data_IF_243919700166
#
_entry.id   IF_243919700166
#
_cell.length_a   1.000
_cell.length_b   1.000
_cell.length_c   1.000
_cell.angle_alpha   90.00
_cell.angle_beta   90.00
_cell.angle_gamma   90.00
#
_symmetry.space_group_name_H-M   'P 1'
#
loop_
_entity.id
_entity.type
_entity.pdbx_description
1 polymer ?
#
# COMPACT_ATOMS: atom_id res chain seq x y z
N UNK A 1 -50.24 -49.37 25.35
CA UNK A 1 -49.33 -48.07 24.64
C UNK A 1 -49.85 -47.09 24.26
N UNK A 2 -48.65 -45.90 25.11
CA UNK A 2 -49.77 -44.54 25.67
C UNK A 2 -49.17 -43.99 24.52
N UNK A 3 -49.51 -43.58 23.47
CA UNK A 3 -48.40 -42.58 22.44
C UNK A 3 -48.98 -41.17 23.42
N UNK A 4 -48.13 -40.88 23.64
CA UNK A 4 -47.85 -39.06 24.18
C UNK A 4 -47.37 -38.43 23.23
N UNK A 5 -49.02 -37.60 22.63
CA UNK A 5 -48.82 -36.74 21.75
C UNK A 5 -48.58 -35.21 22.45
N UNK A 6 -47.59 -34.66 21.77
CA UNK A 6 -47.69 -32.93 21.76
C UNK A 6 -48.23 -32.21 21.84
N UNK A 7 -48.18 -31.33 23.33
CA UNK A 7 -48.97 -30.59 23.76
C UNK A 7 -48.50 -28.90 22.66
N UNK A 8 -50.18 -28.68 22.12
CA UNK A 8 -49.96 -27.02 21.18
C UNK A 8 -49.06 -26.27 21.99
N UNK A 9 -48.72 -26.18 23.15
CA UNK A 9 -47.92 -25.11 23.87
C UNK A 9 -46.37 -25.97 23.60
N UNK A 10 -46.13 -26.74 23.63
CA UNK A 10 -44.48 -27.45 23.07
C UNK A 10 -44.37 -27.00 22.07
N UNK A 11 -44.92 -27.24 20.84
CA UNK A 11 -44.90 -27.02 19.17
C UNK A 11 -44.72 -25.38 19.28
N UNK A 12 -45.66 -24.64 19.76
CA UNK A 12 -45.22 -23.01 19.84
C UNK A 12 -44.16 -22.91 20.24
N UNK A 13 -43.90 -23.52 21.47
CA UNK A 13 -42.25 -23.01 22.25
C UNK A 13 -41.39 -23.47 21.20
N UNK A 14 -41.07 -24.68 20.57
CA UNK A 14 -40.12 -25.00 19.67
C UNK A 14 -40.01 -24.03 18.61
N UNK A 15 -41.19 -23.33 17.83
CA UNK A 15 -41.18 -22.49 16.75
C UNK A 15 -40.80 -21.32 16.74
N UNK A 16 -41.02 -20.83 18.15
CA UNK A 16 -40.52 -19.65 18.29
C UNK A 16 -39.06 -19.41 19.10
N UNK A 17 -38.17 -20.26 19.80
CA UNK A 17 -37.23 -20.84 20.20
C UNK A 17 -36.07 -20.95 18.44
N UNK A 18 -36.97 -21.60 16.94
CA UNK A 18 -36.30 -21.68 16.26
C UNK A 18 -35.98 -20.43 15.15
N UNK A 19 -37.17 -19.69 15.59
CA UNK A 19 -37.34 -18.22 15.03
C UNK A 19 -36.57 -17.68 15.33
N UNK A 20 -35.89 -17.43 16.45
CA UNK A 20 -35.21 -16.52 17.01
C UNK A 20 -34.19 -17.11 16.84
N UNK A 21 -33.21 -18.05 16.76
CA UNK A 21 -31.91 -18.65 16.61
C UNK A 21 -31.73 -18.70 15.00
N UNK A 22 -32.78 -18.77 14.19
CA UNK A 22 -32.22 -18.40 12.90
C UNK A 22 -32.35 -17.24 12.75
N UNK A 23 -32.91 -15.97 13.09
CA UNK A 23 -32.71 -14.33 13.45
C UNK A 23 -31.48 -14.13 13.77
N UNK A 24 -31.20 -14.62 14.45
CA UNK A 24 -29.54 -14.53 15.37
C UNK A 24 -28.43 -14.76 14.59
N UNK A 25 -28.70 -16.04 13.83
CA UNK A 25 -28.16 -16.78 12.49
C UNK A 25 -27.75 -15.91 11.44
N UNK A 26 -28.74 -15.24 10.79
CA UNK A 26 -28.84 -14.42 9.42
C UNK A 26 -27.33 -13.40 9.92
N UNK A 27 -27.74 -12.80 10.80
CA UNK A 27 -27.03 -11.35 11.14
C UNK A 27 -25.99 -11.76 11.78
N UNK A 28 -25.23 -13.17 11.97
CA UNK A 28 -24.07 -13.26 12.15
C UNK A 28 -23.63 -13.83 11.09
N UNK A 29 -24.09 -14.17 10.02
CA UNK A 29 -22.99 -14.92 9.24
C UNK A 29 -22.82 -13.45 7.55
N UNK A 30 -23.72 -12.60 7.92
CA UNK A 30 -23.79 -11.65 6.62
C UNK A 30 -22.17 -10.78 6.65
N UNK A 31 -21.65 -10.77 7.66
CA UNK A 31 -20.47 -10.09 7.90
C UNK A 31 -19.27 -10.55 8.14
N UNK A 32 -19.48 -12.32 8.39
CA UNK A 32 -18.12 -13.45 7.51
C UNK A 32 -18.28 -13.89 6.51
N UNK A 33 -19.25 -13.36 5.65
CA UNK A 33 -19.00 -14.15 4.20
C UNK A 33 -18.83 -12.83 3.86
N UNK A 34 -18.60 -11.66 3.63
CA UNK A 34 -18.04 -10.11 2.95
C UNK A 34 -16.72 -10.30 2.94
N UNK A 35 -16.57 -10.72 3.95
CA UNK A 35 -14.86 -10.75 4.61
C UNK A 35 -14.10 -11.54 3.82
N UNK A 36 -15.07 -13.07 3.62
CA UNK A 36 -14.12 -14.06 3.07
C UNK A 36 -14.28 -14.00 1.42
N UNK A 37 -15.24 -13.37 1.18
CA UNK A 37 -15.12 -12.78 -0.27
C UNK A 37 -14.54 -12.04 -0.82
N UNK A 38 -13.61 -10.67 -0.37
CA UNK A 38 -13.03 -10.12 0.12
C UNK A 38 -11.47 -10.92 -0.19
N UNK A 39 -11.25 -11.51 0.88
CA UNK A 39 -10.20 -12.89 0.97
C UNK A 39 -9.66 -12.96 -0.30
N UNK A 40 -10.69 -13.74 -0.75
CA UNK A 40 -10.89 -14.59 -2.03
C UNK A 40 -10.78 -13.86 -3.38
N UNK A 41 -11.24 -12.35 -3.34
CA UNK A 41 -10.75 -11.54 -4.28
C UNK A 41 -9.11 -10.80 -4.06
N UNK A 42 -8.65 -11.10 -3.37
CA UNK A 42 -7.50 -10.76 -2.85
C UNK A 42 -6.53 -11.70 -3.38
N UNK A 43 -7.05 -12.69 -3.15
CA UNK A 43 -6.13 -14.01 -3.55
C UNK A 43 -6.14 -14.34 -4.98
N UNK A 44 -7.34 -14.19 -5.54
CA UNK A 44 -7.79 -14.28 -7.31
C UNK A 44 -6.49 -12.78 -7.88
N UNK A 45 -6.41 -11.36 -6.86
CA UNK A 45 -5.64 -10.65 -7.77
C UNK A 45 -4.30 -11.04 -7.46
N UNK A 46 -4.05 -11.88 -6.57
CA UNK A 46 -2.63 -12.30 -6.38
C UNK A 46 -2.30 -13.47 -7.51
N UNK A 47 -3.49 -14.30 -7.59
CA UNK A 47 -3.27 -15.06 -8.92
C UNK A 47 -3.13 -14.60 -10.44
N UNK A 48 -3.74 -13.38 -10.83
CA UNK A 48 -3.58 -12.54 -11.83
C UNK A 48 -2.26 -12.19 -11.83
N UNK A 49 -1.76 -11.49 -10.64
CA UNK A 49 -0.42 -10.92 -10.96
C UNK A 49 0.78 -11.81 -11.60
N UNK A 50 0.01 -13.00 -10.73
CA UNK A 50 1.49 -14.23 -11.00
C UNK A 50 1.06 -14.35 -12.95
N UNK A 51 0.11 -14.38 -13.33
CA UNK A 51 -0.64 -14.49 -14.78
C UNK A 51 -0.46 -13.66 -15.20
N UNK A 52 -0.16 -12.52 -15.09
CA UNK A 52 -0.06 -11.12 -16.26
C UNK A 52 0.89 -10.53 -16.24
N UNK A 53 2.08 -11.86 -15.97
CA UNK A 53 3.73 -10.76 -15.79
C UNK A 53 3.85 -9.88 -15.02
N UNK A 54 2.74 -9.58 -14.46
CA UNK A 54 3.93 -8.41 -13.31
C UNK A 54 4.35 -8.72 -11.81
N UNK A 55 5.65 -9.26 -12.19
CA UNK A 55 6.41 -9.52 -10.93
C UNK A 55 6.81 -8.78 -9.93
N UNK A 56 5.71 -8.20 -9.12
CA UNK A 56 6.06 -7.65 -7.93
C UNK A 56 6.72 -7.59 -7.04
N UNK A 57 7.60 -6.63 -7.03
CA UNK A 57 8.87 -7.58 -6.19
C UNK A 57 8.89 -7.16 -4.70
N UNK A 58 7.94 -6.33 -4.08
CA UNK A 58 7.74 -5.80 -3.11
C UNK A 58 6.11 -5.14 -3.02
N UNK A 59 5.24 -5.20 -1.82
CA UNK A 59 4.07 -4.49 -2.12
C UNK A 59 3.55 -4.43 -0.15
N UNK A 60 3.81 -3.48 0.22
CA UNK A 60 3.44 -3.36 1.41
C UNK A 60 2.01 -2.70 1.53
N UNK A 61 1.23 -3.10 2.56
CA UNK A 61 -0.39 -2.69 2.35
C UNK A 61 -0.69 -1.55 3.44
N UNK A 62 0.44 -1.70 4.57
CA UNK A 62 0.13 -0.56 5.64
C UNK A 62 -1.34 -0.90 6.77
N UNK A 63 -2.22 -1.46 6.62
CA UNK A 63 -3.28 -2.11 7.10
C UNK A 63 -3.38 -2.53 8.26
N UNK A 64 -2.43 -2.95 8.81
CA UNK A 64 -2.53 -3.62 10.39
C UNK A 64 -3.03 -2.82 11.36
N UNK A 65 -3.06 -1.23 11.41
CA UNK A 65 -3.60 -0.67 12.30
C UNK A 65 -2.69 -0.75 13.95
N UNK A 66 -2.06 -1.51 13.70
CA UNK A 66 -1.13 -2.03 15.02
C UNK A 66 0.15 -2.98 14.57
N UNK A 67 1.12 -3.21 15.46
CA UNK A 67 2.11 -3.56 15.25
C UNK A 67 3.43 -3.05 15.11
N UNK A 68 4.53 -3.57 15.20
CA UNK A 68 5.94 -2.46 14.72
C UNK A 68 6.14 -3.18 13.26
N UNK A 69 5.49 -3.78 12.69
CA UNK A 69 5.93 -4.60 11.29
C UNK A 69 4.97 -4.55 10.32
N UNK A 70 5.03 -4.17 9.03
CA UNK A 70 4.57 -3.99 7.77
C UNK A 70 4.94 -5.53 6.93
N UNK A 71 4.02 -6.62 7.18
CA UNK A 71 4.40 -7.95 6.05
C UNK A 71 3.96 -7.48 4.57
N UNK A 72 5.20 -8.03 3.76
CA UNK A 72 5.40 -7.99 2.30
C UNK A 72 4.52 -9.13 2.02
N UNK A 73 3.18 -9.03 0.99
CA UNK A 73 2.44 -9.18 0.69
C UNK A 73 2.72 -9.45 -0.46
N UNK A 74 3.68 -9.50 -1.33
CA UNK A 74 4.22 -10.06 -2.99
C UNK A 74 4.63 -11.55 -2.78
N UNK A 75 4.96 -12.00 -1.63
CA UNK A 75 5.48 -13.58 -1.48
C UNK A 75 6.98 -12.99 -1.20
N UNK A 76 7.91 -12.25 -1.37
CA UNK A 76 9.37 -11.91 -1.32
C UNK A 76 9.83 -12.17 -0.13
N UNK A 77 9.02 -11.79 0.69
CA UNK A 77 9.63 -12.09 2.50
C UNK A 77 10.40 -10.10 2.63
N UNK A 78 10.01 -9.59 2.40
CA UNK A 78 10.59 -8.14 2.27
C UNK A 78 10.09 -7.53 3.46
N UNK A 79 9.61 -8.36 5.01
CA UNK A 79 9.03 -7.35 5.67
C UNK A 79 9.41 -6.08 6.02
N UNK A 80 8.63 -5.15 6.14
CA UNK A 80 9.19 -3.42 7.07
C UNK A 80 9.31 -3.81 8.66
N UNK A 81 9.74 -2.90 9.30
CA UNK A 81 10.06 -2.67 10.47
C UNK A 81 9.94 -1.30 10.63
N UNK A 82 8.55 -0.63 11.63
CA UNK A 82 8.77 0.42 12.00
C UNK A 82 10.02 0.85 12.48
N UNK A 83 10.35 2.45 12.46
CA UNK A 83 11.40 3.37 13.20
C UNK A 83 11.23 3.91 13.86
N UNK A 84 11.73 4.63 14.95
CA UNK A 84 11.04 5.74 15.00
C UNK A 84 9.72 5.78 16.30
N UNK A 85 9.02 6.90 16.26
CA UNK A 85 8.03 7.24 16.69
C UNK A 85 6.63 6.66 15.67
N UNK A 86 6.71 6.43 14.35
CA UNK A 86 5.66 6.27 13.69
C UNK A 86 4.02 5.69 14.06
N UNK A 87 3.28 5.85 13.75
CA UNK A 87 1.60 5.68 14.76
C UNK A 87 0.72 5.16 13.36
N UNK A 88 0.32 4.46 13.69
CA UNK A 88 -0.79 3.94 12.73
C UNK A 88 -2.00 5.23 12.95
N UNK A 89 -2.50 5.48 11.53
CA UNK A 89 -3.83 6.06 11.70
C UNK A 89 -5.05 5.18 10.82
N UNK A 90 -6.57 5.02 11.67
CA UNK A 90 -7.48 4.10 11.39
C UNK A 90 -8.45 4.80 11.26
N UNK A 91 -8.18 5.89 10.81
CA UNK A 91 -9.23 6.90 10.36
C UNK A 91 -8.99 7.72 9.12
N UNK A 92 -7.94 7.88 8.85
CA UNK A 92 -7.79 8.34 7.45
C UNK A 92 -6.74 7.49 6.62
N UNK A 93 -7.17 6.89 5.61
CA UNK A 93 -6.95 5.79 5.16
C UNK A 93 -7.03 6.63 3.31
N UNK A 94 -5.74 5.93 3.11
CA UNK A 94 -6.82 6.17 1.23
C UNK A 94 -7.58 6.03 0.39
N UNK A 95 -8.60 6.35 0.27
CA UNK A 95 -9.63 5.63 -0.29
C UNK A 95 -9.56 5.48 -2.17
N UNK A 96 -8.69 3.75 -1.69
CA UNK A 96 -9.03 3.01 -3.22
C UNK A 96 -10.52 2.41 -2.90
N UNK A 97 -11.33 2.43 -4.25
CA UNK A 97 -12.76 1.88 -4.16
C UNK A 97 -12.98 0.37 -3.65
N UNK A 98 -12.18 0.56 -2.32
CA UNK A 98 -12.35 -1.41 -2.20
C UNK A 98 -11.96 -0.91 -0.45
N UNK A 99 -13.52 -1.44 0.07
CA UNK A 99 -13.63 -1.13 1.47
C UNK A 99 -12.65 -1.86 2.64
N UNK A 100 -11.41 -1.37 2.19
CA UNK A 100 -10.34 -2.87 3.60
C UNK A 100 -9.15 -1.81 3.86
N UNK A 101 -8.88 -0.98 3.23
CA UNK A 101 -7.57 -0.06 3.79
C UNK A 101 -8.09 0.64 5.10
N UNK A 102 -7.77 -0.61 6.55
CA UNK A 102 -8.13 -0.52 7.71
C UNK A 102 -7.44 0.79 8.69
N UNK A 103 -6.00 0.88 7.68
CA UNK A 103 -5.27 1.80 8.27
C UNK A 103 -4.28 2.56 7.23
N UNK A 104 -3.36 3.66 7.59
CA UNK A 104 -2.20 4.19 7.09
C UNK A 104 -1.15 4.64 8.40
N UNK A 105 -0.07 4.74 7.63
CA UNK A 105 1.21 4.89 8.74
C UNK A 105 1.56 6.49 8.94
N UNK A 106 1.46 6.93 9.94
CA UNK A 106 2.21 8.52 10.10
C UNK A 106 3.43 8.79 10.12
N UNK A 107 4.10 9.52 9.42
CA UNK A 107 5.61 9.84 9.99
C UNK A 107 5.59 11.16 9.64
N UNK A 108 6.09 11.45 11.24
CA UNK A 108 5.90 13.29 11.59
C UNK A 108 7.38 13.97 10.68
N UNK A 109 7.95 13.67 10.06
CA UNK A 109 9.27 13.91 9.90
C UNK A 109 10.56 13.87 10.55
N UNK A 110 10.58 13.41 11.47
CA UNK A 110 11.35 13.67 12.30
C UNK A 110 11.95 12.29 12.73
N UNK A 111 12.52 11.45 11.97
CA UNK A 111 13.45 10.22 12.45
C UNK A 111 12.66 8.80 12.18
N UNK A 112 11.62 8.96 11.58
CA UNK A 112 10.28 8.56 11.28
C UNK A 112 10.43 7.43 9.84
N UNK A 113 10.89 6.20 9.74
CA UNK A 113 10.26 5.93 8.41
C UNK A 113 10.18 3.71 8.78
N UNK A 114 10.04 3.28 7.61
CA UNK A 114 9.63 1.54 7.60
C UNK A 114 11.11 1.29 6.72
N UNK A 115 11.90 0.35 7.63
CA UNK A 115 13.05 -0.12 7.43
C UNK A 115 12.72 -1.33 6.66
N UNK A 116 13.45 -2.05 5.28
CA UNK A 116 13.20 -2.79 4.73
C UNK A 116 14.80 -3.49 4.45
N UNK A 117 15.59 -5.06 5.43
CA UNK A 117 16.84 -5.28 4.85
C UNK A 117 17.01 -5.75 3.48
N UNK A 118 18.31 -5.30 3.06
CA UNK A 118 18.51 -5.75 2.12
C UNK A 118 18.36 -7.13 1.13
N UNK A 119 17.72 -6.82 0.46
CA UNK A 119 17.33 -8.04 -0.47
C UNK A 119 18.02 -8.31 -2.31
N UNK A 120 18.18 -9.17 -2.81
CA UNK A 120 18.23 -9.03 -4.27
C UNK A 120 17.61 -9.01 -4.93
N UNK A 121 16.36 -8.94 -4.56
CA UNK A 121 15.22 -8.88 -5.59
C UNK A 121 14.60 -6.82 -5.22
N UNK A 122 14.93 -6.26 -4.63
CA UNK A 122 14.83 -4.54 -4.54
C UNK A 122 15.75 -4.40 -5.40
N UNK A 123 16.65 -5.13 -5.96
CA UNK A 123 18.07 -4.37 -6.68
C UNK A 123 17.31 -4.09 -8.07
N UNK A 124 17.57 -2.65 -8.06
CA UNK A 124 16.86 -2.78 -9.87
C UNK A 124 17.87 -2.68 -11.00
N UNK A 125 17.93 -4.09 -11.85
CA UNK A 125 18.67 -4.23 -12.88
C UNK A 125 17.96 -4.31 -14.12
N UNK A 126 16.68 -3.98 -14.28
CA UNK A 126 16.47 -3.51 -15.40
C UNK A 126 15.15 -2.33 -15.59
N UNK A 127 13.79 -2.31 -16.16
CA UNK A 127 13.10 -1.33 -16.42
C UNK A 127 12.44 -1.51 -14.56
N UNK A 128 11.90 -0.50 -14.08
CA UNK A 128 11.38 -0.41 -12.74
C UNK A 128 9.99 0.38 -12.63
N UNK A 129 8.79 0.10 -11.82
CA UNK A 129 7.76 0.53 -11.67
C UNK A 129 7.50 0.46 -10.01
N UNK A 130 7.53 1.99 -9.38
CA UNK A 130 7.25 1.81 -8.03
C UNK A 130 5.77 3.16 -8.19
N UNK A 131 5.46 2.46 -6.96
CA UNK A 131 4.25 3.12 -6.86
C UNK A 131 3.63 3.21 -5.06
N UNK A 132 3.05 4.19 -4.50
CA UNK A 132 2.54 4.57 -3.44
C UNK A 132 1.23 5.31 -3.41
N UNK A 133 0.41 5.17 -2.00
CA UNK A 133 -0.09 6.06 -1.93
C UNK A 133 0.66 7.00 -0.97
N UNK A 134 0.64 8.43 -0.93
CA UNK A 134 0.97 9.38 0.11
C UNK A 134 0.00 10.65 0.37
N UNK A 135 -0.07 11.02 1.69
CA UNK A 135 -0.72 12.13 2.17
C UNK A 135 0.59 13.29 2.66
N UNK A 136 0.97 13.76 1.96
CA UNK A 136 2.45 14.65 2.30
C UNK A 136 1.61 15.78 2.96
N UNK A 137 1.76 16.55 4.08
CA UNK A 137 1.67 17.85 4.45
C UNK A 137 2.77 18.74 4.51
N UNK A 138 3.70 18.94 3.63
CA UNK A 138 4.86 19.66 3.69
C UNK A 138 5.54 19.07 1.70
N UNK A 139 5.50 19.75 0.88
CA UNK A 139 6.51 19.50 -0.55
C UNK A 139 8.07 18.90 -0.51
N UNK A 140 8.65 19.33 0.78
CA UNK A 140 10.12 19.13 0.87
C UNK A 140 10.17 19.68 2.28
N UNK A 141 11.34 18.83 2.47
CA UNK A 141 11.74 19.12 4.37
C UNK A 141 12.47 20.45 4.43
N UNK A 142 12.29 21.36 5.27
CA UNK A 142 13.01 23.06 5.57
C UNK A 142 14.40 22.30 5.35
N UNK A 143 15.25 23.14 4.79
CA UNK A 143 16.66 23.51 3.84
C UNK A 143 17.27 22.14 3.74
N UNK A 144 16.20 21.54 2.68
CA UNK A 144 16.57 20.72 1.71
C UNK A 144 15.24 20.93 0.22
N UNK A 145 15.84 20.22 -0.54
CA UNK A 145 14.94 20.21 -1.66
C UNK A 145 14.50 19.23 -1.83
N UNK A 146 14.25 17.92 -1.23
CA UNK A 146 13.16 16.82 -1.36
C UNK A 146 12.58 16.38 -0.26
N UNK A 147 11.67 15.18 -0.34
CA UNK A 147 11.21 14.70 0.93
C UNK A 147 10.66 13.13 0.91
N UNK A 148 10.99 12.56 1.50
CA UNK A 148 11.47 11.27 1.99
C UNK A 148 9.75 10.24 1.01
N UNK A 149 10.31 9.22 0.01
CA UNK A 149 8.61 8.70 -0.15
C UNK A 149 9.16 6.97 -0.15
N UNK A 150 10.01 6.87 -0.67
CA UNK A 150 11.21 5.95 -0.73
C UNK A 150 12.50 5.92 -1.00
N UNK A 151 13.43 5.01 -0.65
CA UNK A 151 14.93 4.74 -0.83
C UNK A 151 15.43 3.88 -0.92
N UNK A 152 16.19 3.66 -2.01
CA UNK A 152 17.37 1.85 -1.39
C UNK A 152 18.66 3.12 -2.09
N UNK A 153 19.27 2.95 -0.62
CA UNK A 153 21.00 3.39 -1.18
C UNK A 153 21.98 2.27 -0.13
N UNK A 154 22.89 1.96 -0.79
CA UNK A 154 23.96 1.45 -0.47
C UNK A 154 24.75 2.19 -0.98
N UNK A 155 26.16 1.50 -0.75
CA UNK A 155 27.36 1.46 -2.00
C UNK A 155 27.31 0.52 -3.03
N UNK A 156 26.56 0.96 -4.21
CA UNK A 156 25.82 1.75 -4.49
C UNK A 156 24.56 2.12 -4.48
N UNK A 157 24.12 3.31 -4.35
CA UNK A 157 22.28 3.47 -4.37
C UNK A 157 21.69 3.31 -5.79
N UNK A 158 20.63 2.75 -5.73
CA UNK A 158 19.91 1.80 -6.45
C UNK A 158 18.80 2.70 -7.13
N UNK A 159 18.08 3.76 -6.13
CA UNK A 159 16.86 4.37 -6.63
C UNK A 159 16.00 4.85 -5.07
N UNK A 160 15.55 6.03 -6.21
CA UNK A 160 14.75 7.43 -4.88
C UNK A 160 13.64 8.13 -5.36
N UNK A 161 12.57 7.15 -4.93
CA UNK A 161 10.93 8.18 -5.28
C UNK A 161 11.40 9.74 -4.15
N UNK A 162 10.97 10.58 -4.31
CA UNK A 162 10.79 11.94 -3.62
C UNK A 162 10.27 12.99 -4.12
N UNK A 163 9.42 13.71 -3.30
CA UNK A 163 8.33 14.83 -3.66
C UNK A 163 9.56 16.18 -3.68
N UNK A 164 9.89 16.62 -4.43
CA UNK A 164 10.57 17.81 -4.95
C UNK A 164 9.79 19.17 -5.19
N UNK A 165 10.18 20.38 -4.94
CA UNK A 165 9.89 21.64 -5.40
C UNK A 165 10.75 22.56 -5.98
N UNK A 166 11.13 22.64 -7.33
CA UNK A 166 11.97 23.63 -7.88
C UNK A 166 12.06 24.55 -7.91
N UNK A 167 10.89 25.30 -8.09
CA UNK A 167 10.17 26.69 -7.78
C UNK A 167 9.12 26.69 -7.66
N UNK A 168 8.15 27.98 -7.04
CA UNK A 168 6.96 28.64 -6.77
C UNK A 168 6.24 27.54 -5.58
N UNK A 169 4.68 27.27 -5.85
CA UNK A 169 4.35 26.07 -4.81
C UNK A 169 3.79 24.70 -6.10
N UNK A 170 4.58 24.87 -6.62
CA UNK A 170 4.32 23.26 -7.54
C UNK A 170 4.68 21.95 -7.10
N UNK A 171 4.52 20.87 -6.14
CA UNK A 171 5.08 20.21 -5.62
C UNK A 171 4.46 18.78 -6.62
N UNK A 172 6.13 18.88 -6.90
CA UNK A 172 6.19 17.81 -7.90
C UNK A 172 7.24 16.23 -7.55
N UNK A 173 7.31 15.06 -8.22
CA UNK A 173 8.20 14.03 -7.96
C UNK A 173 9.26 14.06 -8.93
N UNK A 174 10.06 13.61 -8.09
CA UNK A 174 11.17 13.46 -8.58
C UNK A 174 11.84 11.55 -8.31
N UNK A 175 12.54 10.92 -9.54
CA UNK A 175 12.90 10.02 -9.31
C UNK A 175 14.39 10.05 -10.03
N UNK A 176 15.03 8.74 -8.98
CA UNK A 176 16.46 8.70 -9.64
C UNK A 176 16.49 7.03 -9.82
N UNK A 177 17.60 6.50 -10.53
CA UNK A 177 17.83 4.71 -10.62
C UNK A 177 18.98 4.71 -11.20
N UNK A 178 19.83 3.66 -10.73
CA UNK A 178 21.20 3.59 -11.51
C UNK A 178 20.62 3.18 -13.20
N UNK A 179 21.82 2.76 -13.65
CA UNK A 179 21.70 2.29 -15.17
C UNK A 179 21.93 1.14 -14.76
N UNK A 180 21.26 0.24 -16.24
CA UNK A 180 21.27 -0.90 -16.07
C UNK A 180 22.63 -1.32 -16.29
N UNK A 181 23.21 -2.16 -15.30
CA UNK A 181 24.39 -3.33 -15.17
C UNK A 181 25.13 -2.65 -14.71
N UNK A 182 25.27 -0.96 -14.05
CA UNK A 182 25.78 0.59 -13.63
C UNK A 182 25.61 0.62 -12.16
N UNK A 183 26.05 0.60 -11.33
CA UNK A 183 26.31 0.93 -10.01
C UNK A 183 26.03 1.89 -9.71
N UNK A 184 26.93 3.45 -11.24
CA UNK A 184 26.81 4.33 -10.87
C UNK A 184 27.40 4.66 -12.33
N UNK A 185 26.91 5.93 -13.39
CA UNK A 185 26.61 7.07 -12.68
C UNK A 185 24.69 6.55 -12.57
N UNK A 186 24.21 7.48 -11.31
CA UNK A 186 22.30 7.85 -11.69
C UNK A 186 21.91 8.81 -12.89
N UNK A 187 20.68 8.09 -13.13
CA UNK A 187 20.26 9.20 -13.80
C UNK A 187 18.83 9.48 -12.85
N UNK A 188 18.25 10.85 -13.44
CA UNK A 188 17.22 11.31 -12.68
C UNK A 188 16.17 12.69 -13.60
N UNK A 189 15.14 12.52 -13.07
CA UNK A 189 14.43 13.49 -13.74
C UNK A 189 13.41 14.08 -12.96
N UNK A 190 12.23 14.98 -13.09
CA UNK A 190 11.03 15.30 -12.20
C UNK A 190 10.09 15.02 -13.00
N UNK A 191 8.76 15.17 -12.78
CA UNK A 191 7.44 14.83 -13.38
C UNK A 191 7.12 16.22 -13.96
N UNK A 192 5.94 16.63 -14.73
CA UNK A 192 5.62 17.29 -15.45
C UNK A 192 5.86 18.72 -14.93
N UNK A 193 5.59 19.90 -15.56
CA UNK A 193 6.23 21.04 -15.03
C UNK A 193 4.72 21.99 -15.18
N UNK A 194 3.78 21.03 -15.82
CA UNK A 194 2.33 22.02 -15.86
C UNK A 194 1.65 20.90 -15.37
N UNK A 195 1.64 20.04 -14.49
CA UNK A 195 1.13 19.03 -13.94
C UNK A 195 0.45 17.68 -14.59
N UNK A 196 -0.40 16.99 -13.50
CA UNK A 196 -0.59 16.98 -12.42
C UNK A 196 0.37 17.33 -11.08
N UNK A 197 0.14 17.93 -10.50
CA UNK A 197 1.01 18.24 -9.16
C UNK A 197 -0.01 17.61 -7.73
N UNK A 198 1.25 17.68 -7.00
CA UNK A 198 0.89 16.61 -5.32
C UNK A 198 0.23 17.54 -4.81
N UNK A 199 -1.30 17.53 -4.35
CA UNK A 199 -1.91 18.09 -3.51
C UNK A 199 -1.10 17.51 -2.06
N UNK A 200 -1.52 18.62 -1.00
CA UNK A 200 -0.98 18.92 0.13
C UNK A 200 -1.97 18.78 1.15
N UNK A 201 -2.25 17.77 1.90
CA UNK A 201 -3.08 17.16 3.07
C UNK A 201 -4.03 16.49 2.07
N UNK A 202 -4.34 15.76 1.62
CA UNK A 202 -5.05 15.07 0.51
C UNK A 202 -4.39 13.95 0.24
N UNK A 203 -4.83 12.43 -0.24
CA UNK A 203 -4.34 11.22 -0.82
C UNK A 203 -3.78 11.80 -1.95
N UNK A 204 -2.65 11.23 -2.50
CA UNK A 204 -2.60 10.98 -4.22
C UNK A 204 -1.70 9.77 -4.22
N UNK A 205 -2.60 9.15 -5.09
CA UNK A 205 -1.76 8.30 -5.49
C UNK A 205 -0.43 8.75 -6.80
N UNK A 206 0.31 7.66 -6.38
CA UNK A 206 1.44 8.49 -6.99
C UNK A 206 2.14 7.06 -7.39
N UNK A 207 3.19 7.51 -9.06
CA UNK A 207 3.42 6.33 -9.82
C UNK A 207 4.55 6.98 -10.58
N UNK A 208 5.58 6.45 -10.66
CA UNK A 208 6.62 6.61 -11.94
C UNK A 208 7.30 4.89 -12.80
N UNK A 209 7.13 4.78 -13.68
CA UNK A 209 7.72 4.02 -14.45
C UNK A 209 9.17 4.26 -15.13
N UNK A 210 10.03 3.85 -14.67
CA UNK A 210 11.06 3.70 -15.19
C UNK A 210 11.81 3.10 -16.55
N UNK A 211 12.01 3.02 -17.76
CA UNK A 211 13.08 2.51 -18.03
C UNK A 211 14.63 2.46 -18.27
N UNK A 212 15.47 1.50 -17.97
CA UNK A 212 16.93 1.86 -17.68
C UNK A 212 17.25 0.94 -18.73
N UNK A 213 18.31 1.88 -19.02
CA UNK A 213 19.56 1.46 -20.46
C UNK A 213 21.23 1.78 -19.67
N UNK A 214 21.69 0.94 -20.30
CA UNK A 214 23.17 1.28 -20.30
C UNK A 214 23.95 2.42 -20.26
N UNK A 215 23.05 3.47 -21.08
CA UNK A 215 23.39 5.09 -20.98
C UNK A 215 22.88 6.07 -20.44
N UNK A 216 21.46 5.30 -19.84
CA UNK A 216 20.57 6.42 -19.03
C UNK A 216 18.87 5.37 -19.54
N UNK A 217 18.43 6.52 -19.17
CA UNK A 217 16.56 5.60 -19.73
C UNK A 217 15.50 6.89 -19.67
N UNK A 218 14.44 6.57 -19.40
CA UNK A 218 13.09 7.62 -19.17
C UNK A 218 12.00 7.57 -18.35
N UNK A 219 11.80 8.25 -17.73
CA UNK A 219 11.26 8.00 -16.65
C UNK A 219 9.49 8.55 -17.21
N UNK A 220 8.58 7.96 -16.56
CA UNK A 220 6.77 8.38 -17.12
C UNK A 220 6.19 8.52 -15.53
N UNK A 221 5.79 9.73 -15.21
CA UNK A 221 5.31 10.05 -14.05
C UNK A 221 3.63 10.27 -13.91
N UNK A 222 2.84 9.15 -13.24
CA UNK A 222 1.38 9.52 -12.72
C UNK A 222 1.24 9.76 -11.30
N UNK A 223 0.43 10.90 -11.32
CA UNK A 223 -0.14 11.42 -10.13
C UNK A 223 -1.40 12.19 -9.89
N UNK A 224 -2.32 11.23 -9.24
CA UNK A 224 -4.00 10.79 -8.99
C UNK A 224 -4.37 11.50 -7.61
N UNK A 225 -4.83 12.19 -7.83
CA UNK A 225 -5.80 12.73 -6.85
C UNK A 225 -7.08 13.14 -6.50
#
# INVERSE_FOLDING_TARGET
>A
MHSKGFTLIELLVVIVIIGILAGIGIASFGGNTDKALVSRGLNLEREIHQLSGIDTKARWLMESGSGTSVSDVSGHENTATLVGNTTWDTTDTPSDNNSSNSASLVFDGSGDYLEIPDSGNLRVTQNVTISAWIKPEICVYPGNSYAGIVAKGNNPRSYSLYTYQPSGNDCRLHFSVSKQGQATPFFGSVSSATGPFIKLNQWNHVAVVAKTGPSGGSHTYFIMG
#
